data_IF_453077057611
#
_entry.id   IF_453077057611
#
_cell.length_a   1.000
_cell.length_b   1.000
_cell.length_c   1.000
_cell.angle_alpha   90.00
_cell.angle_beta   90.00
_cell.angle_gamma   90.00
#
_symmetry.space_group_name_H-M   'P 1'
#
loop_
_entity.id
_entity.type
_entity.pdbx_description
1 polymer ?
#
# COMPACT_ATOMS: atom_id res chain seq x y z
N UNK A 1 5.10 -5.18 -33.97
CA UNK A 1 5.26 -4.76 -32.21
C UNK A 1 5.18 -3.48 -32.29
N UNK A 2 4.29 -2.37 -32.10
CA UNK A 2 4.08 -1.19 -32.05
C UNK A 2 4.86 -1.02 -30.58
N UNK A 3 5.92 0.07 -30.96
CA UNK A 3 6.80 0.62 -30.09
C UNK A 3 5.88 1.96 -29.74
N UNK A 4 5.62 1.77 -28.38
CA UNK A 4 5.33 2.12 -27.71
C UNK A 4 6.02 3.38 -27.09
N UNK A 5 6.21 4.37 -27.60
CA UNK A 5 6.95 5.51 -27.25
C UNK A 5 6.64 5.70 -25.87
N UNK A 6 7.04 6.05 -24.78
CA UNK A 6 7.07 6.23 -23.25
C UNK A 6 8.06 7.64 -23.30
N UNK A 7 6.78 8.46 -23.15
CA UNK A 7 7.97 9.59 -22.74
C UNK A 7 8.65 9.80 -21.47
N UNK A 8 9.57 8.82 -21.25
CA UNK A 8 10.60 9.19 -19.98
C UNK A 8 11.73 10.46 -19.65
N UNK A 9 11.34 11.06 -19.12
CA UNK A 9 11.52 12.40 -18.56
C UNK A 9 12.83 12.16 -17.60
N UNK A 10 13.79 13.16 -17.66
CA UNK A 10 14.89 13.17 -16.34
C UNK A 10 14.50 13.44 -15.19
N UNK A 11 13.09 14.14 -15.01
CA UNK A 11 12.39 14.65 -14.11
C UNK A 11 11.90 13.39 -13.14
N UNK A 12 11.86 12.20 -13.67
CA UNK A 12 10.84 11.22 -13.13
C UNK A 12 12.16 10.01 -12.60
N UNK A 13 12.70 9.62 -11.81
CA UNK A 13 13.69 8.22 -11.50
C UNK A 13 13.03 7.52 -12.21
N UNK A 14 13.91 6.37 -12.68
CA UNK A 14 13.70 5.18 -12.78
C UNK A 14 14.51 4.42 -11.64
N UNK A 15 13.51 3.29 -10.88
CA UNK A 15 13.97 2.08 -10.16
C UNK A 15 14.89 1.72 -10.87
N UNK A 16 16.12 1.28 -9.81
CA UNK A 16 16.93 0.17 -9.98
C UNK A 16 16.77 -1.36 -10.39
N UNK A 17 15.30 -1.70 -10.71
CA UNK A 17 14.55 -2.56 -11.21
C UNK A 17 14.69 -2.22 -12.43
N UNK A 18 14.54 -1.03 -13.07
CA UNK A 18 13.69 -0.49 -14.51
C UNK A 18 13.81 -1.25 -15.78
N UNK A 19 15.46 -1.53 -15.88
CA UNK A 19 15.90 -2.56 -16.79
C UNK A 19 15.15 -4.08 -17.52
N UNK A 20 15.13 -4.62 -16.12
CA UNK A 20 14.78 -5.94 -15.93
C UNK A 20 13.51 -5.88 -15.80
N UNK A 21 12.47 -5.12 -15.36
CA UNK A 21 10.85 -4.82 -15.88
C UNK A 21 10.92 -4.56 -17.24
N UNK A 22 11.61 -3.74 -18.09
CA UNK A 22 11.20 -3.30 -19.52
C UNK A 22 11.69 -5.02 -20.51
N UNK A 23 12.82 -5.86 -19.96
CA UNK A 23 13.55 -6.36 -20.44
C UNK A 23 12.07 -8.40 -20.14
N UNK A 24 11.77 -8.31 -18.93
CA UNK A 24 10.41 -9.33 -18.61
C UNK A 24 9.11 -8.76 -19.03
N UNK A 25 8.86 -7.58 -19.82
CA UNK A 25 7.77 -7.39 -20.90
C UNK A 25 7.00 -6.60 -20.22
N UNK A 26 7.47 -5.42 -19.37
CA UNK A 26 6.59 -4.19 -19.03
C UNK A 26 6.15 -3.46 -20.02
N UNK A 27 5.03 -3.18 -20.56
CA UNK A 27 4.29 -2.47 -21.35
C UNK A 27 4.09 -1.01 -21.23
N UNK A 28 3.51 -0.67 -20.37
CA UNK A 28 3.47 0.57 -19.60
C UNK A 28 3.58 0.46 -17.85
N UNK A 29 3.83 2.03 -18.18
CA UNK A 29 4.15 2.58 -16.44
C UNK A 29 2.96 4.07 -16.17
N UNK A 30 3.22 4.30 -14.79
CA UNK A 30 2.75 5.37 -14.34
C UNK A 30 3.66 5.76 -13.47
N UNK A 31 3.13 6.99 -12.59
CA UNK A 31 4.24 7.87 -12.11
C UNK A 31 3.50 7.86 -10.53
N UNK A 32 4.43 7.21 -9.37
CA UNK A 32 3.87 7.20 -8.49
C UNK A 32 5.31 7.83 -7.17
N UNK A 33 5.02 8.62 -5.90
CA UNK A 33 6.55 9.06 -5.68
C UNK A 33 7.64 9.76 -6.25
N UNK A 34 7.23 10.17 -7.45
CA UNK A 34 8.27 11.02 -8.42
C UNK A 34 9.05 9.98 -9.30
N UNK A 35 8.34 8.46 -9.31
CA UNK A 35 9.33 7.39 -10.17
C UNK A 35 8.28 6.55 -11.22
N UNK A 36 8.74 5.92 -11.70
CA UNK A 36 7.97 5.20 -12.70
C UNK A 36 7.71 3.75 -12.07
N UNK A 37 6.34 3.30 -12.18
CA UNK A 37 6.29 2.71 -11.76
C UNK A 37 5.66 1.21 -12.67
N UNK A 38 6.00 0.37 -13.00
CA UNK A 38 4.99 -0.84 -14.27
C UNK A 38 3.57 -0.95 -13.66
N UNK A 39 2.81 -0.90 -14.66
CA UNK A 39 1.31 -1.25 -14.54
C UNK A 39 1.32 -2.05 -15.91
N UNK A 40 1.91 -2.41 -16.43
CA UNK A 40 0.75 -3.30 -17.60
C UNK A 40 2.25 -4.36 -18.09
N UNK A 41 1.95 -5.36 -17.75
CA UNK A 41 2.50 -6.87 -18.31
C UNK A 41 1.67 -7.85 -18.99
N UNK A 42 0.79 -6.84 -19.77
CA UNK A 42 -0.50 -7.32 -20.33
C UNK A 42 -1.94 -7.64 -19.87
N UNK A 43 -2.47 -9.01 -19.58
CA UNK A 43 -3.90 -9.07 -19.04
C UNK A 43 -3.73 -8.56 -17.62
N UNK A 44 -4.76 -7.66 -17.33
CA UNK A 44 -4.86 -7.29 -15.43
C UNK A 44 -5.49 -8.53 -15.15
N UNK A 45 -6.53 -9.39 -15.76
CA UNK A 45 -6.29 -10.63 -15.04
C UNK A 45 -5.86 -11.27 -15.00
N UNK A 46 -5.14 -12.10 -15.87
CA UNK A 46 -3.98 -12.54 -15.66
C UNK A 46 -3.09 -12.43 -14.66
N UNK A 47 -2.74 -11.09 -14.63
CA UNK A 47 -1.80 -10.53 -13.71
C UNK A 47 -2.54 -10.71 -11.67
N UNK A 48 -3.83 -11.06 -12.01
CA UNK A 48 -4.47 -11.18 -10.77
C UNK A 48 -4.61 -12.87 -10.47
N UNK A 49 -4.66 -13.80 -11.29
CA UNK A 49 -4.95 -14.89 -11.30
C UNK A 49 -3.58 -15.77 -11.29
N UNK A 50 -2.26 -15.14 -11.88
CA UNK A 50 -0.62 -15.33 -11.42
C UNK A 50 -0.47 -15.32 -9.92
N UNK A 51 -0.70 -14.02 -9.42
CA UNK A 51 -1.04 -13.40 -7.88
C UNK A 51 -1.06 -14.90 -7.21
N UNK A 52 -2.49 -15.10 -7.16
CA UNK A 52 -3.60 -15.89 -6.13
C UNK A 52 -3.11 -17.25 -6.42
N UNK A 53 -2.69 -17.63 -7.80
CA UNK A 53 -2.42 -19.30 -7.75
C UNK A 53 -1.28 -19.26 -7.59
N UNK A 54 -0.29 -18.53 -7.79
CA UNK A 54 1.13 -18.99 -8.10
C UNK A 54 2.17 -18.13 -7.63
N UNK A 55 3.17 -16.96 -7.74
CA UNK A 55 3.34 -15.82 -7.50
C UNK A 55 3.74 -14.55 -8.72
N UNK A 56 3.74 -13.78 -7.97
CA UNK A 56 4.28 -12.06 -9.13
C UNK A 56 5.25 -11.60 -8.33
N UNK A 57 6.60 -11.29 -9.17
CA UNK A 57 7.33 -10.36 -8.32
C UNK A 57 7.08 -8.75 -9.36
N UNK A 58 6.68 -8.07 -8.14
CA UNK A 58 6.27 -6.58 -8.71
C UNK A 58 7.79 -5.28 -8.17
N UNK A 59 7.58 -4.41 -9.37
CA UNK A 59 9.06 -3.33 -8.88
C UNK A 59 8.00 -2.56 -8.10
N UNK A 60 8.24 -2.52 -6.69
CA UNK A 60 7.62 -1.51 -5.92
C UNK A 60 8.86 -0.27 -5.37
N UNK A 61 9.40 -0.08 -6.01
CA UNK A 61 10.83 0.76 -5.64
C UNK A 61 10.00 2.67 -5.61
N UNK A 62 8.89 2.58 -5.92
CA UNK A 62 8.37 3.83 -5.92
C UNK A 62 7.55 3.91 -4.00
N UNK A 63 7.68 3.03 -3.63
CA UNK A 63 7.29 3.59 -1.81
C UNK A 63 8.37 3.92 -1.39
N UNK A 64 8.98 4.88 -1.66
CA UNK A 64 10.37 5.19 -1.13
C UNK A 64 11.00 5.51 0.25
N UNK A 65 11.99 4.86 1.06
CA UNK A 65 11.72 5.25 2.49
C UNK A 65 12.28 6.28 3.07
N UNK A 66 11.67 6.83 3.93
CA UNK A 66 11.94 7.59 4.94
C UNK A 66 12.71 7.56 5.86
N UNK A 67 13.73 7.67 5.85
CA UNK A 67 15.08 6.86 7.08
C UNK A 67 14.83 7.92 8.28
N UNK A 68 14.33 7.69 9.45
CA UNK A 68 14.39 8.61 10.54
C UNK A 68 15.84 8.05 11.77
N UNK A 69 17.00 8.74 11.68
CA UNK A 69 18.18 8.55 12.81
C UNK A 69 18.72 9.28 14.13
N UNK A 70 19.05 9.07 15.13
CA UNK A 70 19.57 9.51 15.95
C UNK A 70 19.19 9.43 17.41
N UNK A 71 19.58 9.83 18.29
CA UNK A 71 19.53 10.09 19.93
C UNK A 71 17.55 10.02 20.01
N UNK A 72 17.12 10.93 19.76
CA UNK A 72 15.24 11.43 19.88
C UNK A 72 14.27 10.54 17.93
N UNK A 73 14.96 10.08 17.89
CA UNK A 73 14.61 9.16 16.30
C UNK A 73 12.96 8.36 16.48
N UNK A 74 12.81 7.75 18.15
CA UNK A 74 12.09 7.48 19.07
C UNK A 74 10.87 8.17 18.50
N UNK A 75 11.24 9.38 19.66
CA UNK A 75 10.89 10.54 20.26
C UNK A 75 9.86 11.40 19.01
N UNK A 76 10.87 11.28 17.72
CA UNK A 76 10.25 11.87 16.72
C UNK A 76 9.31 11.06 15.73
N UNK A 77 9.98 10.06 15.46
CA UNK A 77 8.99 9.05 14.94
C UNK A 77 7.16 8.81 15.55
N UNK A 78 7.51 8.75 16.82
CA UNK A 78 6.38 8.80 17.56
C UNK A 78 5.49 10.09 17.51
N UNK A 79 6.09 11.38 17.38
CA UNK A 79 5.48 12.62 16.83
C UNK A 79 4.70 12.34 15.59
N UNK A 80 4.98 11.78 14.83
CA UNK A 80 4.74 11.85 13.25
C UNK A 80 2.99 10.81 13.20
N UNK A 81 3.05 9.68 13.96
CA UNK A 81 2.06 9.22 14.05
C UNK A 81 0.84 9.03 14.92
N UNK A 82 -0.15 8.60 14.99
CA UNK A 82 -1.23 8.73 16.21
C UNK A 82 -0.94 7.01 16.57
N UNK A 83 -0.26 6.34 15.88
CA UNK A 83 -0.17 4.68 16.93
C UNK A 83 1.16 4.97 17.81
N UNK A 84 0.87 4.18 18.94
CA UNK A 84 1.55 4.03 19.82
C UNK A 84 2.59 2.87 19.43
N UNK A 85 3.77 3.37 19.25
CA UNK A 85 5.29 2.68 19.03
C UNK A 85 5.69 2.05 20.02
N UNK A 86 5.39 2.41 21.61
CA UNK A 86 6.08 2.09 22.43
C UNK A 86 6.33 0.25 22.85
N UNK A 87 5.41 -0.36 22.11
CA UNK A 87 5.56 -1.95 22.35
C UNK A 87 5.98 -2.59 20.81
N UNK A 88 6.51 -1.39 19.84
CA UNK A 88 7.22 -2.40 18.23
C UNK A 88 8.42 -2.79 18.74
N UNK A 89 8.77 -4.31 18.56
CA UNK A 89 10.01 -4.14 18.47
C UNK A 89 10.79 -4.03 17.57
N UNK A 90 12.42 -4.21 17.99
CA UNK A 90 13.52 -4.29 16.86
C UNK A 90 13.31 -5.13 15.60
N UNK A 91 13.19 -5.29 14.62
CA UNK A 91 13.01 -6.10 13.79
C UNK A 91 11.76 -6.15 13.20
N UNK A 92 10.37 -5.33 14.27
CA UNK A 92 9.48 -5.67 13.87
C UNK A 92 8.98 -4.64 12.70
N UNK A 93 7.78 -4.47 11.77
CA UNK A 93 7.01 -3.54 10.81
C UNK A 93 5.66 -4.04 11.57
N UNK A 94 5.23 -2.18 11.41
CA UNK A 94 3.58 -1.89 11.62
C UNK A 94 3.23 -1.14 10.86
N UNK A 95 1.67 -0.75 10.12
CA UNK A 95 1.47 -0.11 9.20
C UNK A 95 1.11 1.06 10.37
N UNK A 96 1.19 2.06 9.73
CA UNK A 96 1.18 3.47 10.80
C UNK A 96 0.09 4.56 9.74
N UNK A 97 -0.37 5.67 10.16
CA UNK A 97 -1.16 7.22 9.65
C UNK A 97 0.26 8.02 10.33
N UNK A 98 0.30 9.12 8.96
CA UNK A 98 0.90 9.97 9.39
C UNK A 98 -0.10 11.09 9.26
N UNK A 99 0.09 11.72 10.03
CA UNK A 99 -1.39 12.65 9.98
C UNK A 99 -1.14 14.50 10.05
N UNK A 100 -1.53 15.10 9.76
CA UNK A 100 -1.79 16.94 9.74
C UNK A 100 -2.24 17.20 10.82
N UNK A 101 -1.69 18.32 10.96
CA UNK A 101 -3.20 19.07 12.62
C UNK A 101 -4.19 19.09 12.80
N UNK A 102 -4.71 19.16 11.32
CA UNK A 102 -6.39 18.74 10.75
C UNK A 102 -7.26 17.45 11.62
N UNK A 103 -5.97 16.07 11.78
CA UNK A 103 -6.47 14.98 11.49
C UNK A 103 -6.27 14.04 10.58
N UNK A 104 -6.19 15.30 9.29
CA UNK A 104 -6.14 14.37 8.10
C UNK A 104 -4.79 13.31 7.88
N UNK A 105 -5.15 12.78 7.15
CA UNK A 105 -3.82 11.44 6.44
C UNK A 105 -2.90 11.59 5.38
N UNK A 106 -2.12 12.18 5.78
CA UNK A 106 -0.64 12.59 4.69
C UNK A 106 0.15 11.57 3.57
N UNK A 107 0.28 9.66 4.79
CA UNK A 107 0.61 8.86 4.36
C UNK A 107 0.22 8.14 5.30
N UNK A 108 -0.14 6.49 4.68
CA UNK A 108 -0.21 5.44 5.63
C UNK A 108 1.18 4.37 5.62
N UNK A 109 1.96 5.09 5.90
CA UNK A 109 3.91 3.79 5.62
C UNK A 109 3.20 2.23 6.70
N UNK A 110 4.37 1.61 5.77
CA UNK A 110 4.69 0.66 6.51
C UNK A 110 5.77 1.14 7.53
N UNK A 111 6.41 1.34 8.79
CA UNK A 111 6.99 1.55 9.55
C UNK A 111 7.70 -0.01 10.05
N UNK A 112 9.10 0.32 9.61
CA UNK A 112 10.08 -0.84 9.72
C UNK A 112 11.03 -0.15 11.48
N UNK A 113 11.16 -0.91 12.40
CA UNK A 113 11.89 -0.26 13.74
C UNK A 113 13.28 -1.01 13.46
N UNK A 114 14.24 -0.55 12.79
CA UNK A 114 15.81 -1.16 12.75
C UNK A 114 16.40 -1.37 13.74
N UNK A 115 16.59 -0.07 14.77
CA UNK A 115 17.28 -0.61 16.06
C UNK A 115 16.63 0.63 16.88
N UNK A 116 17.28 0.72 17.97
CA UNK A 116 16.29 1.25 19.09
C UNK A 116 16.16 2.70 18.59
N UNK A 117 16.98 3.35 17.77
CA UNK A 117 16.93 4.87 17.33
C UNK A 117 16.89 5.12 15.97
N UNK A 118 16.59 4.04 14.96
CA UNK A 118 16.84 3.92 13.57
C UNK A 118 15.36 3.33 13.08
N UNK A 119 14.43 3.73 12.34
CA UNK A 119 13.33 3.33 11.58
C UNK A 119 13.25 4.00 10.50
N UNK A 120 12.44 3.28 9.33
CA UNK A 120 12.21 3.39 7.98
C UNK A 120 10.84 3.46 8.07
N UNK A 121 10.17 4.45 7.06
CA UNK A 121 8.70 4.70 6.84
C UNK A 121 8.89 3.87 5.12
N UNK A 122 8.54 3.48 5.01
CA UNK A 122 7.96 3.08 3.44
C UNK A 122 6.83 3.25 2.97
N UNK A 123 6.95 4.39 2.02
CA UNK A 123 5.66 5.53 1.62
C UNK A 123 4.81 4.85 0.63
N UNK A 124 3.50 5.70 0.92
CA UNK A 124 2.66 5.83 0.06
C UNK A 124 2.65 7.22 -0.63
N UNK A 125 1.81 7.08 -1.78
CA UNK A 125 2.52 8.44 -2.85
C UNK A 125 2.46 10.02 -2.25
N UNK A 126 2.91 10.23 -1.15
CA UNK A 126 3.65 11.95 -0.84
C UNK A 126 4.84 11.77 -0.39
N UNK A 127 4.99 13.30 -0.14
CA UNK A 127 6.36 14.03 0.23
C UNK A 127 6.28 14.21 1.20
N UNK A 128 6.18 12.62 2.38
CA UNK A 128 6.26 12.26 3.96
C UNK A 128 8.49 12.81 4.12
N UNK A 129 9.45 12.95 3.29
CA UNK A 129 10.38 13.58 3.93
C UNK A 129 10.45 14.87 3.79
N UNK A 130 10.20 15.21 3.22
CA UNK A 130 9.94 17.05 3.01
C UNK A 130 8.87 17.37 4.08
N UNK A 131 7.41 16.68 4.80
CA UNK A 131 6.64 16.82 5.61
C UNK A 131 7.76 16.60 7.36
N UNK A 132 8.14 15.71 7.49
CA UNK A 132 9.44 14.96 8.63
C UNK A 132 10.13 16.42 8.69
N UNK A 133 10.82 16.75 7.70
CA UNK A 133 12.18 18.00 7.53
C UNK A 133 11.80 18.52 8.45
N UNK A 134 10.46 18.76 7.48
CA UNK A 134 9.86 20.36 7.94
C UNK A 134 9.64 20.48 9.69
N UNK A 135 8.93 19.24 10.23
CA UNK A 135 8.24 19.36 11.58
C UNK A 135 9.89 19.30 12.69
N UNK A 136 10.69 18.43 12.26
CA UNK A 136 12.06 18.74 12.93
C UNK A 136 13.06 19.61 12.52
N UNK A 137 12.62 21.28 11.91
CA UNK A 137 13.30 22.45 12.22
C UNK A 137 13.17 22.88 13.45
N UNK A 138 11.40 23.10 13.91
CA UNK A 138 11.65 23.49 15.05
C UNK A 138 11.11 22.45 16.29
N UNK A 139 11.04 21.15 16.14
CA UNK A 139 11.12 20.33 17.14
C UNK A 139 11.85 19.86 18.22
N UNK A 140 13.26 20.44 18.00
CA UNK A 140 14.19 20.79 19.08
C UNK A 140 14.46 19.27 19.28
N UNK A 141 14.47 18.42 18.67
CA UNK A 141 14.93 17.01 18.49
C UNK A 141 15.96 16.79 17.74
N UNK A 142 17.21 16.04 18.45
CA UNK A 142 18.31 16.01 17.43
C UNK A 142 17.76 14.90 16.60
N UNK A 143 17.50 14.46 15.18
CA UNK A 143 17.72 13.74 14.42
C UNK A 143 18.11 14.02 13.33
N UNK A 144 17.98 12.81 12.34
CA UNK A 144 18.79 12.68 11.10
C UNK A 144 17.78 12.23 10.48
N UNK A 145 16.89 12.80 8.86
CA UNK A 145 16.30 12.61 8.08
C UNK A 145 16.58 12.70 6.86
N UNK A 146 16.35 11.35 6.26
CA UNK A 146 17.19 11.05 4.74
C UNK A 146 16.31 10.63 3.99
N UNK A 147 16.57 9.98 3.03
CA UNK A 147 15.93 9.26 1.92
C UNK A 147 17.35 8.47 1.86
N UNK A 148 17.58 6.60 2.27
CA UNK A 148 18.61 6.00 1.97
C UNK A 148 18.46 5.40 -0.07
N UNK A 149 20.06 4.94 -0.37
CA UNK A 149 19.64 3.98 -0.93
C UNK A 149 18.82 2.43 -0.63
N UNK A 150 17.54 2.77 -0.66
CA UNK A 150 17.04 1.37 -0.35
C UNK A 150 16.00 1.21 -1.80
N UNK A 151 15.65 0.15 -2.15
CA UNK A 151 15.03 -0.01 -3.07
C UNK A 151 13.78 -0.94 -3.02
N UNK A 152 12.34 -1.18 -1.86
CA UNK A 152 11.69 -2.46 -2.20
C UNK A 152 11.15 -3.12 -3.79
N UNK A 153 11.23 -5.02 -3.27
CA UNK A 153 10.62 -5.64 -4.64
C UNK A 153 9.21 -5.91 -3.49
N UNK A 154 8.16 -6.50 -4.38
CA UNK A 154 7.05 -7.47 -3.42
C UNK A 154 7.52 -8.76 -4.34
N UNK A 155 7.63 -10.02 -3.83
CA UNK A 155 7.10 -11.15 -3.91
C UNK A 155 5.88 -11.90 -3.67
N UNK A 156 5.05 -11.76 -3.83
CA UNK A 156 3.50 -12.23 -3.21
C UNK A 156 2.89 -13.24 -4.15
N UNK A 157 2.41 -14.08 -3.07
CA UNK A 157 1.54 -14.98 -3.90
C UNK A 157 1.55 -16.22 -3.04
N UNK A 158 1.01 -16.94 -3.16
CA UNK A 158 1.25 -18.75 -2.40
C UNK A 158 2.67 -19.39 -2.51
N UNK A 159 3.18 -19.54 -3.74
CA UNK A 159 4.32 -20.06 -4.36
C UNK A 159 5.63 -19.25 -3.97
N UNK A 160 5.52 -18.09 -3.01
CA UNK A 160 6.59 -17.24 -3.13
C UNK A 160 7.52 -17.54 -1.55
N UNK A 161 6.68 -18.39 -1.19
CA UNK A 161 7.36 -19.05 0.52
C UNK A 161 8.36 -20.10 -0.23
N UNK A 162 8.28 -20.92 -0.77
CA UNK A 162 9.44 -22.09 -1.99
C UNK A 162 10.13 -20.95 -2.44
N UNK A 163 9.89 -19.90 -3.13
CA UNK A 163 11.13 -19.46 -3.80
C UNK A 163 12.16 -18.64 -2.79
N UNK A 164 11.59 -17.99 -1.64
CA UNK A 164 12.43 -17.58 -0.74
C UNK A 164 13.06 -18.37 -0.12
N UNK A 165 12.52 -19.81 0.11
CA UNK A 165 13.27 -20.85 0.91
C UNK A 165 14.61 -21.34 0.01
N UNK A 166 14.41 -21.45 -1.66
CA UNK A 166 15.79 -21.52 -2.11
C UNK A 166 16.56 -20.52 -2.45
N UNK A 167 16.40 -19.25 -2.60
CA UNK A 167 17.34 -18.04 -2.11
C UNK A 167 17.91 -18.19 -1.23
N UNK A 168 17.16 -18.56 0.16
CA UNK A 168 17.77 -18.09 1.38
C UNK A 168 17.73 -18.85 2.63
N UNK A 169 17.75 -19.68 2.51
CA UNK A 169 17.34 -21.49 3.08
C UNK A 169 15.92 -21.07 3.66
N UNK A 170 15.96 -22.86 4.57
CA UNK A 170 14.66 -23.02 5.24
C UNK A 170 14.13 -22.07 6.24
N UNK A 171 15.41 -21.40 6.89
CA UNK A 171 15.03 -20.15 8.08
C UNK A 171 14.44 -19.05 7.31
N UNK A 172 13.73 -19.07 6.27
CA UNK A 172 13.26 -17.94 6.74
C UNK A 172 11.75 -17.72 6.32
N UNK A 173 11.61 -19.57 6.78
CA UNK A 173 9.83 -19.87 6.62
C UNK A 173 9.38 -19.15 8.01
N UNK A 174 10.65 -19.02 8.79
CA UNK A 174 9.73 -18.98 10.48
C UNK A 174 9.78 -17.11 10.71
N UNK A 175 9.94 -16.24 9.27
CA UNK A 175 10.06 -15.71 9.81
C UNK A 175 8.28 -14.56 9.47
N UNK A 176 7.63 -14.17 10.67
CA UNK A 176 6.82 -13.61 10.83
C UNK A 176 5.96 -12.37 10.62
N UNK A 177 4.82 -12.38 10.32
CA UNK A 177 3.93 -11.66 9.81
C UNK A 177 4.01 -10.27 10.82
N UNK A 178 4.39 -9.16 9.38
CA UNK A 178 5.13 -7.89 10.28
C UNK A 178 6.44 -8.10 10.89
N UNK A 179 7.39 -8.75 10.61
CA UNK A 179 8.89 -8.62 11.07
C UNK A 179 9.82 -8.59 9.84
N UNK A 180 10.31 -8.58 9.77
CA UNK A 180 11.45 -8.25 9.42
C UNK A 180 13.16 -9.25 9.83
N UNK A 181 13.89 -9.31 8.95
CA UNK A 181 15.25 -9.66 9.51
C UNK A 181 16.29 -9.02 8.11
N UNK A 182 17.43 -8.90 8.38
CA UNK A 182 18.28 -8.77 7.46
C UNK A 182 18.93 -10.25 6.83
N UNK A 183 19.52 -9.56 5.65
CA UNK A 183 19.66 -11.13 4.72
C UNK A 183 20.70 -10.70 3.77
N UNK A 184 21.69 -11.67 3.18
CA UNK A 184 22.27 -10.90 2.04
C UNK A 184 22.24 -12.20 0.66
N UNK A 185 22.16 -11.63 0.19
CA UNK A 185 21.95 -12.71 -1.22
C UNK A 185 23.24 -12.84 -2.08
N UNK A 186 24.45 -13.79 -1.83
CA UNK A 186 25.63 -13.63 -3.01
C UNK A 186 26.00 -12.28 -2.89
N UNK A 187 26.26 -11.69 -2.01
CA UNK A 187 26.45 -10.05 -1.93
C UNK A 187 26.00 -9.09 -1.91
N UNK A 188 24.69 -9.38 -2.19
CA UNK A 188 23.46 -8.38 -2.21
C UNK A 188 22.62 -7.82 -0.95
N UNK A 189 22.81 -7.00 -0.13
CA UNK A 189 22.83 -6.98 1.11
C UNK A 189 21.00 -6.53 0.83
N UNK A 190 20.28 -7.23 1.76
CA UNK A 190 18.48 -6.88 1.60
C UNK A 190 18.39 -6.77 3.54
N UNK A 191 16.97 -6.25 3.63
CA UNK A 191 16.10 -6.59 4.34
C UNK A 191 15.45 -7.21 3.88
N UNK A 192 14.40 -8.92 4.16
CA UNK A 192 13.49 -9.14 3.62
C UNK A 192 12.56 -8.91 5.08
N UNK A 193 11.02 -8.53 4.76
CA UNK A 193 10.23 -8.54 5.78
C UNK A 193 8.97 -9.20 5.22
N UNK A 194 8.00 -10.09 6.16
CA UNK A 194 6.67 -10.51 5.64
C UNK A 194 5.68 -9.49 5.45
N UNK A 195 5.40 -8.74 4.48
CA UNK A 195 4.43 -7.65 4.47
C UNK A 195 4.15 -8.06 3.24
N UNK A 196 3.86 -6.92 2.31
CA UNK A 196 2.96 -6.58 1.09
C UNK A 196 1.76 -5.94 1.20
N UNK A 197 1.45 -5.48 -0.14
CA UNK A 197 0.11 -4.36 -0.93
C UNK A 197 -1.01 -5.11 -1.26
N UNK A 198 -0.61 -6.85 -1.34
CA UNK A 198 -1.29 -7.51 -2.38
C UNK A 198 -2.80 -8.00 -1.59
N UNK A 199 -2.96 -8.18 -0.13
CA UNK A 199 -3.62 -9.41 0.67
C UNK A 199 -3.41 -11.01 0.68
N UNK A 200 -2.33 -11.41 -0.04
CA UNK A 200 -2.06 -12.81 -0.11
C UNK A 200 -0.63 -12.93 0.52
N UNK A 201 -0.36 -13.24 1.05
CA UNK A 201 1.06 -14.32 1.44
C UNK A 201 2.35 -14.13 0.74
N UNK A 202 3.19 -13.22 1.27
CA UNK A 202 4.13 -12.92 0.61
C UNK A 202 5.43 -11.90 0.94
N UNK A 203 6.28 -11.58 1.06
CA UNK A 203 7.38 -10.89 1.15
C UNK A 203 7.54 -9.36 0.24
N UNK A 204 8.44 -8.64 1.32
CA UNK A 204 8.85 -7.56 0.66
C UNK A 204 10.48 -7.49 0.66
N UNK A 205 11.48 -7.39 -0.21
CA UNK A 205 12.61 -7.30 -0.25
C UNK A 205 13.21 -5.86 -0.58
N UNK A 206 13.71 -5.41 0.23
CA UNK A 206 14.06 -3.85 0.42
C UNK A 206 15.69 -4.29 0.40
N UNK A 207 16.07 -3.72 -1.18
CA UNK A 207 17.20 -3.93 -1.13
C UNK A 207 18.18 -2.22 -0.89
N UNK A 208 19.28 -2.97 -0.46
CA UNK A 208 20.15 -1.74 0.47
C UNK A 208 21.76 -1.53 -0.69
N UNK A 209 21.65 -1.34 -1.85
CA UNK A 209 22.48 -1.11 -2.59
C UNK A 209 21.89 -1.23 -4.26
N UNK A 210 21.26 0.20 -4.51
CA UNK A 210 20.43 0.09 -5.87
C UNK A 210 21.33 0.04 -7.16
N UNK A 211 23.08 -0.27 -7.35
CA UNK A 211 23.58 -1.08 -8.29
C UNK A 211 23.62 -2.31 -8.37
N UNK A 212 22.91 -2.86 -7.24
CA UNK A 212 22.92 -4.86 -7.59
C UNK A 212 21.17 -4.95 -8.00
N UNK A 213 20.44 -3.87 -8.34
CA UNK A 213 18.81 -3.87 -8.35
C UNK A 213 18.82 -5.07 -10.03
N UNK A 214 19.04 -4.99 -10.91
CA UNK A 214 18.93 -5.73 -12.15
C UNK A 214 19.29 -7.19 -11.71
N UNK A 215 20.15 -7.56 -10.98
CA UNK A 215 20.97 -8.56 -10.49
C UNK A 215 20.26 -9.31 -9.48
N UNK A 216 19.19 -8.50 -8.75
CA UNK A 216 18.72 -9.34 -7.57
C UNK A 216 17.14 -9.38 -8.56
N UNK A 217 16.75 -8.73 -9.46
CA UNK A 217 15.35 -8.81 -10.00
C UNK A 217 15.39 -10.40 -10.94
N UNK A 218 16.69 -10.37 -11.79
CA UNK A 218 16.89 -11.84 -12.19
C UNK A 218 16.71 -13.05 -11.67
N UNK A 219 17.97 -12.66 -10.37
CA UNK A 219 17.88 -13.62 -9.37
C UNK A 219 16.92 -14.39 -9.47
N UNK A 220 15.92 -13.14 -8.36
CA UNK A 220 14.51 -14.14 -8.14
C UNK A 220 13.53 -14.51 -9.15
N UNK A 221 13.70 -13.92 -10.52
CA UNK A 221 12.92 -14.22 -11.54
C UNK A 221 13.38 -15.99 -11.97
N UNK A 222 14.90 -16.14 -11.60
CA UNK A 222 15.37 -17.44 -12.17
C UNK A 222 14.91 -18.07 -11.02
N UNK A 223 15.46 -18.22 -10.09
CA UNK A 223 14.60 -18.94 -8.60
C UNK A 223 13.19 -19.39 -8.96
N UNK A 224 12.39 -18.42 -9.19
CA UNK A 224 11.11 -18.52 -9.12
C UNK A 224 10.26 -19.58 -10.88
N UNK A 225 10.92 -19.38 -11.48
CA UNK A 225 10.68 -20.14 -12.56
C UNK A 225 9.98 -21.76 -12.35
N UNK A 226 10.66 -22.33 -11.83
CA UNK A 226 10.02 -24.09 -11.25
C UNK A 226 8.92 -23.67 -10.54
N UNK A 227 8.80 -22.56 -9.78
CA UNK A 227 7.37 -22.36 -8.94
C UNK A 227 6.48 -21.44 -9.71
N UNK A 228 6.50 -20.98 -11.25
CA UNK A 228 6.00 -20.78 -11.72
C UNK A 228 5.61 -19.08 -11.96
N UNK A 229 6.15 -18.46 -11.35
CA UNK A 229 6.74 -16.94 -10.69
C UNK A 229 6.66 -16.36 -12.06
N UNK A 230 5.76 -15.19 -12.07
CA UNK A 230 5.55 -14.58 -13.05
C UNK A 230 6.22 -12.84 -13.18
N UNK A 231 6.72 -12.22 -13.69
CA UNK A 231 6.80 -10.73 -13.25
C UNK A 231 5.48 -10.02 -13.45
N UNK A 232 4.76 -9.11 -12.52
CA UNK A 232 4.05 -8.19 -12.47
C UNK A 232 3.96 -7.01 -11.80
N UNK A 233 2.60 -6.58 -11.42
CA UNK A 233 2.28 -5.09 -11.02
C UNK A 233 1.24 -5.29 -10.16
N UNK A 234 1.38 -4.13 -9.13
CA UNK A 234 0.17 -4.48 -7.82
C UNK A 234 -0.89 -4.51 -8.43
N UNK A 235 -1.53 -5.27 -7.77
CA UNK A 235 -2.86 -5.80 -8.68
C UNK A 235 -4.41 -4.88 -8.01
N UNK A 236 -4.89 -3.92 -8.65
CA UNK A 236 -6.21 -3.31 -7.96
C UNK A 236 -7.28 -4.60 -7.96
N UNK A 237 -7.67 -5.18 -8.73
CA UNK A 237 -8.32 -6.28 -8.59
C UNK A 237 -8.11 -6.62 -6.67
N UNK A 238 -6.79 -7.57 -6.54
CA UNK A 238 -6.82 -7.74 -5.72
C UNK A 238 -6.45 -7.03 -3.98
N UNK A 239 -6.17 -5.63 -4.32
CA UNK A 239 -6.37 -4.77 -3.27
C UNK A 239 -7.38 -4.49 -2.51
N UNK A 240 -8.71 -4.21 -3.44
CA UNK A 240 -10.10 -3.79 -3.80
C UNK A 240 -10.41 -4.90 -3.08
N UNK A 241 -10.77 -6.43 -3.61
CA UNK A 241 -10.91 -7.35 -2.56
C UNK A 241 -10.99 -7.45 -1.22
N UNK A 242 -9.35 -7.23 -0.78
CA UNK A 242 -8.76 -7.17 0.74
C UNK A 242 -9.33 -6.09 1.40
N UNK A 243 -10.08 -4.81 0.65
CA UNK A 243 -10.56 -3.60 1.49
C UNK A 243 -9.08 -2.44 1.22
N UNK A 244 -8.16 -3.11 0.71
CA UNK A 244 -6.60 -1.75 1.28
C UNK A 244 -6.54 -0.51 0.46
N UNK A 245 -6.70 0.49 1.08
CA UNK A 245 -6.26 1.67 0.79
C UNK A 245 -5.44 1.81 -0.52
N UNK A 246 -5.86 2.98 -1.28
CA UNK A 246 -4.87 3.35 -2.32
C UNK A 246 -4.79 4.92 -2.12
N UNK A 247 -3.73 5.40 -1.66
CA UNK A 247 -3.35 6.57 -1.13
C UNK A 247 -4.22 7.57 -2.72
N UNK A 248 -4.30 9.03 -2.44
CA UNK A 248 -5.00 9.87 -3.16
C UNK A 248 -6.58 9.03 -4.00
N UNK A 249 -6.57 8.23 -4.04
CA UNK A 249 -7.82 7.30 -4.35
C UNK A 249 -9.17 7.67 -3.17
N UNK A 250 -8.33 6.66 -2.13
CA UNK A 250 -9.07 6.27 -1.23
C UNK A 250 -9.26 7.09 0.12
N UNK A 251 -8.34 7.98 0.47
CA UNK A 251 -7.40 8.39 1.06
C UNK A 251 -6.47 9.65 1.16
N UNK A 252 -6.82 10.79 2.05
CA UNK A 252 -6.07 11.92 1.47
C UNK A 252 -6.12 13.06 2.65
N UNK A 253 -5.35 14.00 2.72
CA UNK A 253 -5.57 15.03 3.36
C UNK A 253 -6.14 15.90 4.16
N UNK A 254 -7.85 15.24 3.24
CA UNK A 254 -9.02 15.69 3.76
C UNK A 254 -9.91 14.88 4.51
N UNK A 255 -9.01 13.80 4.20
CA UNK A 255 -9.67 12.46 4.76
C UNK A 255 -9.32 11.77 6.35
N UNK A 256 -10.02 11.86 7.01
CA UNK A 256 -9.50 11.48 8.94
C UNK A 256 -9.74 9.76 9.20
N UNK A 257 -8.81 9.02 9.65
CA UNK A 257 -8.64 8.05 9.66
C UNK A 257 -10.12 7.23 10.50
N UNK A 258 -11.17 7.66 11.00
CA UNK A 258 -12.07 7.30 11.37
C UNK A 258 -13.13 7.43 10.55
N UNK A 259 -13.19 8.05 9.45
CA UNK A 259 -14.05 7.91 8.28
C UNK A 259 -14.01 6.61 6.97
N UNK A 260 -12.06 5.80 7.68
CA UNK A 260 -11.78 4.92 6.96
C UNK A 260 -12.00 3.35 7.83
N UNK A 261 -12.50 3.60 8.74
CA UNK A 261 -12.57 2.33 10.15
C UNK A 261 -11.00 2.14 10.31
N UNK A 262 -10.20 3.06 10.69
CA UNK A 262 -8.66 3.01 11.37
C UNK A 262 -8.76 2.90 12.64
N UNK A 263 -9.56 3.30 13.33
CA UNK A 263 -9.79 3.61 14.78
C UNK A 263 -8.45 3.10 15.46
N UNK A 264 -8.54 1.66 14.96
CA UNK A 264 -7.78 0.83 15.41
C UNK A 264 -5.98 1.44 15.58
N UNK A 265 -5.54 2.16 14.81
CA UNK A 265 -4.31 2.50 14.81
C UNK A 265 -3.93 4.12 15.32
N UNK A 266 -5.19 4.57 16.19
CA UNK A 266 -4.88 5.77 16.85
C UNK A 266 -5.41 5.80 18.39
N UNK A 267 -4.28 5.90 19.01
CA UNK A 267 -4.22 5.81 20.18
C UNK A 267 -4.40 7.41 21.22
N UNK A 268 -5.82 7.43 21.40
CA UNK A 268 -6.14 9.12 21.98
C UNK A 268 -5.90 8.72 23.19
N UNK A 269 -6.46 7.94 24.00
CA UNK A 269 -6.08 7.49 25.11
C UNK A 269 -4.82 7.04 25.97
N UNK A 270 -3.71 7.08 25.61
CA UNK A 270 -2.73 7.17 25.88
C UNK A 270 -1.94 8.37 25.74
N UNK A 271 -0.77 8.39 26.98
CA UNK A 271 0.00 9.39 27.16
C UNK A 271 0.79 10.13 25.72
N UNK A 272 0.88 9.23 24.81
CA UNK A 272 1.71 9.56 23.48
C UNK A 272 1.41 10.72 23.10
N UNK A 273 2.39 11.72 22.64
CA UNK A 273 1.90 12.68 21.70
C UNK A 273 2.01 13.03 20.19
N UNK A 274 1.29 13.07 19.08
CA UNK A 274 1.70 12.94 18.39
C UNK A 274 0.49 14.61 17.29
N UNK A 275 1.02 14.84 16.09
CA UNK A 275 0.17 15.57 15.43
C UNK A 275 -0.85 15.34 14.81
N UNK A 276 -2.05 16.44 15.21
CA UNK A 276 -2.92 16.11 14.87
C UNK A 276 -3.96 15.20 16.38
N UNK A 277 -3.70 15.40 17.21
CA UNK A 277 -4.24 14.52 18.59
C UNK A 277 -5.47 15.34 18.84
N UNK A 278 -5.12 16.75 19.30
CA UNK A 278 -6.13 17.37 19.33
C UNK A 278 -7.58 17.64 18.43
N UNK A 279 -7.06 17.53 17.03
CA UNK A 279 -8.25 17.25 16.29
C UNK A 279 -8.76 15.93 16.24
N UNK A 280 -8.04 15.03 16.12
CA UNK A 280 -9.02 13.34 15.98
C UNK A 280 -9.63 13.41 17.60
N UNK A 281 -9.32 13.81 18.78
CA UNK A 281 -10.18 13.53 19.85
C UNK A 281 -11.34 14.36 19.16
N UNK A 282 -11.15 15.60 18.77
CA UNK A 282 -12.46 16.66 18.79
C UNK A 282 -13.28 15.97 17.59
N UNK A 283 -12.68 15.49 16.41
CA UNK A 283 -13.77 13.93 15.34
C UNK A 283 -14.21 13.25 15.95
N UNK A 284 -13.50 12.32 17.02
CA UNK A 284 -14.29 11.45 18.28
C UNK A 284 -15.26 11.93 18.82
N UNK A 285 -15.24 12.81 19.25
CA UNK A 285 -16.26 13.57 20.13
C UNK A 285 -17.73 13.78 19.04
N UNK A 286 -17.12 14.50 18.13
CA UNK A 286 -18.30 15.49 17.40
C UNK A 286 -19.20 14.17 16.57
N UNK A 287 -18.01 12.90 16.32
CA UNK A 287 -18.44 11.72 15.18
C UNK A 287 -18.14 11.97 14.26
N UNK A 288 -17.95 11.33 12.62
CA UNK A 288 -17.80 11.44 11.38
C UNK A 288 -19.08 11.92 10.89
N UNK A 289 -18.85 12.62 9.81
CA UNK A 289 -19.76 13.16 8.82
C UNK A 289 -20.22 11.90 7.66
N UNK A 290 -18.60 11.81 7.57
CA UNK A 290 -19.03 10.52 6.07
C UNK A 290 -17.93 9.10 6.21
N UNK A 291 -17.81 8.15 5.28
CA UNK A 291 -17.54 6.61 6.21
C UNK A 291 -17.49 6.43 4.87
N UNK A 292 -16.29 5.69 4.62
CA UNK A 292 -15.90 4.50 3.51
C UNK A 292 -16.76 2.60 4.00
N UNK A 293 -17.62 2.89 2.83
CA UNK A 293 -18.49 1.61 2.50
C UNK A 293 -17.78 0.77 0.92
N UNK A 294 -18.18 -0.34 1.88
CA UNK A 294 -18.17 -1.33 0.38
C UNK A 294 -19.20 -1.50 -0.58
N UNK A 295 -19.10 -1.01 -1.87
CA UNK A 295 -20.35 -1.46 -2.65
C UNK A 295 -20.13 -2.71 -3.56
N UNK A 296 -21.31 -3.30 -3.63
CA UNK A 296 -21.61 -4.12 -5.11
C UNK A 296 -22.79 -3.25 -5.98
N UNK A 297 -21.76 -3.26 -7.49
CA UNK A 297 -22.25 -2.29 -8.83
C UNK A 297 -22.85 -3.51 -9.61
N UNK A 298 -24.48 -3.40 -9.76
CA UNK A 298 -24.92 -4.03 -10.69
C UNK A 298 -24.92 -3.70 -12.43
N UNK A 299 -23.50 -4.14 -12.87
CA UNK A 299 -23.66 -3.74 -14.06
C UNK A 299 -22.74 -4.65 -15.04
N UNK A 300 -22.71 -4.84 -16.04
CA UNK A 300 -21.84 -4.87 -16.98
C UNK A 300 -20.37 -5.74 -16.00
N UNK A 301 -19.63 -6.62 -16.75
CA UNK A 301 -17.99 -7.01 -15.95
C UNK A 301 -17.64 -5.32 -16.25
N UNK A 302 -16.80 -4.78 -16.08
CA UNK A 302 -16.04 -3.51 -15.59
C UNK A 302 -14.74 -3.87 -16.34
N UNK A 303 -14.14 -3.33 -17.12
CA UNK A 303 -12.77 -3.59 -18.20
C UNK A 303 -11.73 -3.42 -17.81
N UNK A 304 -11.88 -2.41 -17.05
CA UNK A 304 -10.54 -2.16 -16.04
C UNK A 304 -10.80 -1.27 -14.50
N UNK A 305 -10.06 -0.74 -13.64
CA UNK A 305 -10.62 -0.04 -12.56
C UNK A 305 -10.84 1.14 -13.31
N UNK A 306 -12.10 2.09 -12.20
CA UNK A 306 -12.55 3.48 -12.85
C UNK A 306 -10.96 4.59 -12.61
N UNK A 307 -11.20 5.31 -13.61
CA UNK A 307 -9.81 6.37 -13.69
C UNK A 307 -10.55 7.61 -13.49
N UNK A 308 -11.59 8.15 -12.81
CA UNK A 308 -12.43 8.66 -12.29
C UNK A 308 -12.88 8.43 -11.06
N UNK A 309 -13.54 9.70 -10.34
CA UNK A 309 -14.19 9.32 -9.41
C UNK A 309 -15.69 9.49 -9.78
N UNK A 310 -16.42 8.41 -9.73
CA UNK A 310 -18.21 8.07 -10.09
C UNK A 310 -18.67 8.66 -8.76
N UNK A 311 -20.10 9.46 -9.31
CA UNK A 311 -20.78 9.88 -8.39
C UNK A 311 -21.57 9.16 -7.71
N UNK A 312 -22.02 8.61 -6.01
CA UNK A 312 -22.96 8.32 -5.70
C UNK A 312 -24.03 9.03 -5.44
N UNK A 313 -25.28 8.54 -5.61
CA UNK A 313 -26.58 8.72 -5.40
C UNK A 313 -28.05 8.16 -4.76
N UNK A 314 -28.33 8.67 -3.79
CA UNK A 314 -30.17 8.36 -3.35
C UNK A 314 -30.91 9.10 -2.87
N UNK A 315 -31.96 8.68 -4.20
CA UNK A 315 -33.45 9.89 -3.88
C UNK A 315 -33.01 11.09 -5.06
N UNK A 316 -31.70 10.84 -5.90
CA UNK A 316 -31.44 11.71 -6.65
C UNK A 316 -30.59 12.83 -5.89
N UNK A 317 -30.17 12.73 -5.06
CA UNK A 317 -29.02 13.76 -3.97
C UNK A 317 -27.67 13.17 -4.18
N UNK A 318 -26.99 13.58 -4.59
CA UNK A 318 -25.58 13.45 -4.41
C UNK A 318 -25.29 13.15 -3.11
N UNK A 319 -24.67 11.81 -2.31
CA UNK A 319 -24.51 11.43 -1.06
C UNK A 319 -23.10 10.95 -0.90
N UNK A 320 -22.05 10.97 -2.27
CA UNK A 320 -20.69 10.65 -2.18
C UNK A 320 -20.08 10.57 -3.38
N UNK A 321 -18.97 9.76 -3.19
CA UNK A 321 -18.29 9.18 -4.25
C UNK A 321 -17.53 7.28 -4.57
N UNK A 322 -17.87 7.15 -5.78
CA UNK A 322 -17.04 6.24 -5.58
C UNK A 322 -15.27 5.97 -5.58
N UNK A 323 -14.67 6.14 -5.03
CA UNK A 323 -13.27 6.04 -4.17
C UNK A 323 -12.22 5.18 -5.98
N UNK A 324 -12.85 3.70 -5.98
CA UNK A 324 -11.96 2.39 -5.82
C UNK A 324 -13.25 1.42 -6.95
N UNK A 325 -13.28 1.49 -7.88
CA UNK A 325 -13.81 -0.11 -8.44
C UNK A 325 -13.09 -1.09 -9.50
N UNK A 326 -13.69 -2.14 -9.55
CA UNK A 326 -13.36 -3.13 -10.74
C UNK A 326 -14.02 -4.38 -10.26
N UNK A 327 -14.23 -5.02 -11.37
CA UNK A 327 -14.65 -6.33 -11.69
C UNK A 327 -13.30 -7.12 -11.02
N UNK A 328 -14.24 -8.26 -10.23
CA UNK A 328 -13.42 -9.23 -9.70
C UNK A 328 -13.73 -10.70 -9.81
N UNK A 329 -12.77 -11.17 -10.85
CA UNK A 329 -13.32 -12.66 -11.66
C UNK A 329 -13.60 -13.55 -10.61
N UNK A 330 -12.98 -13.48 -9.48
CA UNK A 330 -12.62 -14.57 -8.78
C UNK A 330 -14.59 -14.62 -7.81
N UNK A 331 -14.90 -13.49 -7.69
CA UNK A 331 -16.17 -12.96 -7.21
C UNK A 331 -17.45 -12.97 -8.00
N UNK A 332 -17.18 -12.50 -9.34
CA UNK A 332 -17.75 -12.57 -10.28
C UNK A 332 -19.05 -11.68 -10.17
N UNK A 333 -18.09 -10.38 -9.36
CA UNK A 333 -18.73 -9.03 -9.16
C UNK A 333 -18.48 -7.72 -10.00
N UNK A 334 -19.03 -6.72 -9.77
CA UNK A 334 -18.19 -5.17 -9.81
C UNK A 334 -18.31 -5.05 -8.14
N UNK A 335 -16.77 -4.45 -7.45
CA UNK A 335 -16.77 -4.14 -6.56
C UNK A 335 -15.83 -2.97 -6.18
N UNK A 336 -16.52 -2.07 -5.57
CA UNK A 336 -16.25 -0.48 -4.95
C UNK A 336 -16.17 -0.42 -3.81
N UNK A 337 -15.06 0.40 -3.44
CA UNK A 337 -14.91 1.65 -2.21
C UNK A 337 -15.61 3.17 -2.35
N UNK A 338 -16.13 3.01 -1.81
CA UNK A 338 -17.00 4.63 -1.87
C UNK A 338 -16.90 5.33 -0.19
N UNK A 339 -16.67 6.35 -0.57
CA UNK A 339 -16.84 7.41 0.64
C UNK A 339 -17.98 8.41 0.45
N UNK A 340 -18.81 7.96 1.22
CA UNK A 340 -20.25 8.48 1.29
C UNK A 340 -20.82 9.28 2.81
N UNK A 341 -22.05 10.06 2.68
CA UNK A 341 -22.60 10.52 4.01
C UNK A 341 -22.85 9.43 4.66
N UNK A 342 -22.47 9.52 6.13
CA UNK A 342 -22.70 8.71 7.10
C UNK A 342 -24.22 7.79 7.51
N UNK A 343 -25.06 8.82 6.97
CA UNK A 343 -26.78 8.48 7.61
C UNK A 343 -27.22 7.20 6.43
N UNK A 344 -26.11 7.30 5.19
CA UNK A 344 -26.95 6.41 4.49
C UNK A 344 -25.69 4.91 4.27
N UNK A 345 -25.01 5.25 4.84
CA UNK A 345 -23.61 3.58 5.31
C UNK A 345 -24.00 2.64 5.85
N UNK A 346 -25.40 2.44 6.00
CA UNK A 346 -26.15 1.15 6.54
C UNK A 346 -25.66 -0.49 5.59
N UNK A 347 -25.53 -1.23 5.85
CA UNK A 347 -25.07 -2.50 4.80
C UNK A 347 -26.26 -2.92 4.53
N UNK A 348 -26.80 -3.27 3.16
CA UNK A 348 -27.43 -3.40 2.97
C UNK A 348 -28.82 -2.08 2.04
N UNK A 349 -28.27 -1.06 2.12
CA UNK A 349 -29.12 0.26 1.75
C UNK A 349 -28.58 0.01 0.19
N UNK A 350 -29.83 0.77 -1.01
CA UNK A 350 -29.83 0.72 -2.02
C UNK A 350 -29.29 2.19 -2.51
N UNK A 351 -28.39 1.94 -3.21
CA UNK A 351 -27.71 3.38 -4.12
C UNK A 351 -27.84 3.22 -5.07
N UNK A 352 -27.49 4.17 -6.44
CA UNK A 352 -27.52 4.57 -7.55
C UNK A 352 -25.97 5.30 -7.79
N UNK A 353 -24.92 4.54 -8.22
CA UNK A 353 -23.68 4.95 -8.76
C UNK A 353 -23.46 5.38 -10.32
N UNK A 354 -23.13 6.65 -10.77
CA UNK A 354 -23.23 7.33 -11.87
C UNK A 354 -21.70 7.05 -12.24
N UNK A 355 -21.50 5.96 -13.33
CA UNK A 355 -20.29 5.10 -14.17
C UNK A 355 -20.16 6.15 -15.13
N UNK A 356 -19.10 6.09 -15.86
CA UNK A 356 -18.98 6.30 -17.43
C UNK A 356 -19.80 5.82 -18.50
N UNK A 357 -20.58 4.72 -17.86
CA UNK A 357 -21.18 4.09 -19.29
C UNK A 357 -23.22 3.71 -18.60
N UNK A 358 -23.01 4.77 -17.81
CA UNK A 358 -24.24 5.37 -17.22
C UNK A 358 -24.64 4.85 -15.71
N UNK A 359 -25.66 5.17 -15.27
CA UNK A 359 -26.50 5.08 -14.02
C UNK A 359 -26.98 3.73 -13.17
N UNK A 360 -26.12 2.88 -12.62
CA UNK A 360 -26.36 1.65 -12.16
C UNK A 360 -26.59 1.65 -10.88
N UNK A 361 -27.44 0.56 -10.12
CA UNK A 361 -27.98 0.37 -9.24
C UNK A 361 -26.92 -0.54 -8.50
N UNK A 362 -26.86 0.07 -7.08
CA UNK A 362 -25.69 -0.68 -6.17
C UNK A 362 -26.17 -1.25 -4.91
N UNK A 363 -25.58 -1.80 -4.28
CA UNK A 363 -25.62 -2.09 -2.63
C UNK A 363 -24.67 -2.03 -1.76
N UNK A 364 -24.87 -1.31 -0.53
CA UNK A 364 -23.75 -1.37 0.70
C UNK A 364 -23.30 -2.76 0.73
N UNK A 365 -22.29 -3.06 0.97
CA UNK A 365 -21.89 -4.68 1.66
C UNK A 365 -20.79 -4.75 2.33
N UNK A 366 -20.49 -5.62 3.25
CA UNK A 366 -19.29 -5.73 4.25
C UNK A 366 -17.82 -5.66 3.29
N UNK A 367 -16.92 -5.35 3.88
CA UNK A 367 -15.97 -5.44 3.68
C UNK A 367 -14.86 -5.56 4.62
N UNK A 368 -13.41 -6.25 4.40
CA UNK A 368 -13.26 -6.40 3.08
C UNK A 368 -14.62 -7.80 2.35
N UNK A 369 -14.07 -7.98 1.01
CA UNK A 369 -15.21 -8.31 0.48
C UNK A 369 -14.58 -10.33 -0.06
N UNK A 370 -13.58 -9.76 0.66
CA UNK A 370 -12.48 -11.61 0.18
C UNK A 370 -11.41 -11.83 1.60
N UNK A 371 -11.36 -12.80 2.34
CA UNK A 371 -10.78 -12.91 3.15
C UNK A 371 -10.79 -11.56 4.36
N UNK A 372 -11.80 -11.53 4.96
CA UNK A 372 -11.95 -10.60 6.18
C UNK A 372 -10.88 -10.81 7.11
N UNK A 373 -10.60 -11.87 7.13
CA UNK A 373 -9.84 -12.05 8.63
C UNK A 373 -7.99 -12.35 8.39
N UNK A 374 -7.72 -11.96 6.63
CA UNK A 374 -6.69 -11.58 6.35
C UNK A 374 -5.60 -13.10 6.36
N UNK A 375 -6.53 -13.87 6.56
CA UNK A 375 -5.46 -15.54 6.90
C UNK A 375 -4.28 -15.83 5.44
N UNK A 376 -5.14 -15.16 4.44
CA UNK A 376 -3.66 -15.75 3.45
C UNK A 376 -2.38 -14.96 3.44
N UNK A 377 -2.70 -13.60 3.82
CA UNK A 377 -1.52 -12.96 3.88
C UNK A 377 -0.38 -13.34 5.29
N UNK A 378 -1.57 -13.58 6.46
CA UNK A 378 -1.19 -14.09 8.14
C UNK A 378 -0.61 -15.11 8.24
N UNK A 379 -0.52 -16.43 7.17
CA UNK A 379 -0.64 -18.08 7.46
C UNK A 379 1.10 -18.04 7.19
#
# INVERSE_FOLDING_TARGET
MTNKNFGFGTQIRKSPYFDSTVKWGATGFSVYNHMYIPRDFGSPEQNFWNLVEKSILCDVAVERQVEITGPDAFKFTQLLTPRDLSNVAIGQCKYVLITNNDGGILNDPVLLRLAENHFWLSLADSDVLLWAQGVAINSGMNVNITEPDVSPLQLQGPTSKNIMIKLFGESIKDLKYYWFKECDLEGIPLIVSRTGWSSEFGYELFLRDGSKGNDLYEKIMSAGKEYGLQPGHTSSIRRIEGGMLSYHADADINTNPFELGLDRLISLDSDIEFIGKAALKKIKSEGIKRKQVGLEINCEPLSGPNTTFWSVKKDNNKIGKVTSAVYSPRLKKNIALAMINIENSEIGTSLEVNTNSGNFKAIIVEKPFFDPKKKLASN
#
